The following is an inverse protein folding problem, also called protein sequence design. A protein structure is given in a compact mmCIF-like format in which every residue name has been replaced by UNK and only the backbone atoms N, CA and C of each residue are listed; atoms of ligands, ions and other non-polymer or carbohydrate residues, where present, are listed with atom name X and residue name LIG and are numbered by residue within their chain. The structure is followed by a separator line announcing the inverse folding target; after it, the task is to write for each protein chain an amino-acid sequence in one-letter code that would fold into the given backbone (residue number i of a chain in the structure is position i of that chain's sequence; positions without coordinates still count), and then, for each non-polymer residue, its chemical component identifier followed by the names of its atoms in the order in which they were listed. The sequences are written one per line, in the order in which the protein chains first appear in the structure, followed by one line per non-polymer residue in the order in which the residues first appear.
data_IF_863423510763
#
_entry.id   IF_863423510763
#
_cell.length_a   1.000
_cell.length_b   1.000
_cell.length_c   1.000
_cell.angle_alpha   90.00
_cell.angle_beta   90.00
_cell.angle_gamma   90.00
#
_symmetry.space_group_name_H-M   'P 1'
#
loop_
_entity.id
_entity.type
_entity.pdbx_description
1 polymer ?
#
# COMPACT_ATOMS: atom_id res chain seq x y z
N UNK A 1 -9.46 2.76 -18.87
CA UNK A 1 -8.25 1.73 -19.24
C UNK A 1 -7.40 1.25 -17.82
N UNK A 2 -7.44 0.48 -18.07
CA UNK A 2 -6.48 -0.66 -16.88
C UNK A 2 -4.89 -0.46 -17.11
N UNK A 3 -4.56 0.50 -16.25
CA UNK A 3 -2.63 0.26 -16.42
C UNK A 3 -1.61 -0.33 -14.97
N UNK A 4 -1.35 -1.39 -15.30
CA UNK A 4 0.28 -2.05 -14.18
C UNK A 4 1.22 -0.92 -14.46
N UNK A 5 1.77 -0.43 -13.18
CA UNK A 5 2.82 0.34 -12.82
C UNK A 5 3.85 -0.46 -12.11
N UNK A 6 4.76 -0.72 -12.50
CA UNK A 6 6.22 -1.08 -11.59
C UNK A 6 7.00 -0.81 -11.32
N UNK A 7 7.27 0.56 -12.12
CA UNK A 7 8.62 1.47 -11.18
C UNK A 7 8.41 2.77 -10.60
N UNK A 8 8.57 2.76 -9.45
CA UNK A 8 8.81 4.37 -9.33
C UNK A 8 8.23 5.32 -10.14
N UNK A 9 9.35 5.77 -10.66
CA UNK A 9 9.07 6.29 -12.21
C UNK A 9 8.39 6.57 -13.12
N UNK A 10 7.89 5.37 -13.36
CA UNK A 10 6.63 5.52 -14.56
C UNK A 10 5.29 5.47 -13.74
N UNK A 11 5.38 5.36 -12.13
CA UNK A 11 4.56 5.74 -11.26
C UNK A 11 4.52 7.56 -11.51
N UNK A 12 5.29 8.20 -10.96
CA UNK A 12 5.56 9.67 -11.36
C UNK A 12 4.96 10.27 -12.20
N UNK A 13 5.40 9.73 -13.95
CA UNK A 13 5.26 10.42 -15.21
C UNK A 13 3.96 10.00 -14.69
N UNK A 14 2.99 8.81 -14.38
CA UNK A 14 1.99 8.87 -14.71
C UNK A 14 0.92 9.77 -13.92
N UNK A 15 1.58 9.72 -12.92
CA UNK A 15 0.71 11.15 -11.76
C UNK A 15 0.79 12.29 -12.24
N UNK A 16 1.91 13.29 -12.94
CA UNK A 16 2.14 13.80 -13.77
C UNK A 16 1.29 14.02 -15.29
N UNK A 17 0.67 12.98 -15.43
CA UNK A 17 -0.29 13.08 -16.71
C UNK A 17 -1.69 13.24 -16.00
N UNK A 18 -2.14 12.95 -15.09
CA UNK A 18 -3.53 13.35 -14.49
C UNK A 18 -3.81 14.61 -14.34
N UNK A 19 -4.76 15.14 -14.32
CA UNK A 19 -5.63 16.50 -14.00
C UNK A 19 -6.84 15.65 -13.07
N UNK A 20 -6.55 14.59 -12.17
CA UNK A 20 -7.80 14.26 -11.54
C UNK A 20 -6.51 13.41 -10.32
N UNK A 21 -7.66 13.57 -9.41
CA UNK A 21 -7.24 13.30 -7.50
C UNK A 21 -7.42 11.84 -8.03
N UNK A 22 -6.69 11.13 -7.06
CA UNK A 22 -6.36 10.04 -6.78
C UNK A 22 -7.05 9.37 -5.33
N UNK A 23 -8.21 8.60 -5.25
CA UNK A 23 -8.46 7.84 -4.41
C UNK A 23 -6.94 6.30 -4.36
N UNK A 24 -6.38 6.03 -2.99
CA UNK A 24 -5.42 5.46 -2.70
C UNK A 24 -5.98 3.90 -1.89
N UNK A 25 -5.86 2.70 -2.33
CA UNK A 25 -5.94 1.66 -1.35
C UNK A 25 -4.64 0.80 -1.45
N UNK A 26 -3.81 0.84 0.01
CA UNK A 26 -2.71 0.24 0.04
C UNK A 26 -3.22 -0.88 0.39
N UNK A 27 -2.69 -2.32 -0.35
CA UNK A 27 -2.62 -3.52 0.48
C UNK A 27 -1.55 -4.43 -0.24
N UNK A 28 -1.01 -5.42 0.83
CA UNK A 28 0.25 -6.53 0.27
C UNK A 28 -0.37 -7.43 -0.70
N UNK A 29 -1.56 -7.42 -1.50
CA UNK A 29 -1.90 -8.66 -2.29
C UNK A 29 -2.73 -9.51 -1.32
N UNK A 30 -3.41 -10.71 -2.01
CA UNK A 30 -3.64 -11.75 -1.13
C UNK A 30 -5.09 -11.30 -1.50
N UNK A 31 -5.91 -10.56 -2.54
CA UNK A 31 -7.01 -9.74 -2.06
C UNK A 31 -7.88 -10.79 -1.78
N UNK A 32 -8.73 -10.22 -1.06
CA UNK A 32 -10.28 -10.79 -0.01
C UNK A 32 -11.25 -9.54 -0.58
N UNK A 33 -12.50 -10.30 -0.04
CA UNK A 33 -13.87 -9.45 0.05
C UNK A 33 -13.56 -8.66 0.60
N UNK A 34 -12.94 -8.21 1.47
CA UNK A 34 -13.11 -6.64 2.24
C UNK A 34 -12.10 -5.66 1.29
N UNK A 35 -10.77 -6.51 1.26
CA UNK A 35 -10.28 -5.53 -0.17
C UNK A 35 -11.05 -4.98 -1.28
N UNK A 36 -12.23 -6.23 -1.95
CA UNK A 36 -12.44 -5.60 -2.86
C UNK A 36 -13.47 -4.43 -2.63
N UNK A 37 -14.59 -4.28 -1.18
CA UNK A 37 -15.38 -3.53 -0.48
C UNK A 37 -14.69 -2.49 -1.02
N UNK A 38 -13.39 -2.24 -0.48
CA UNK A 38 -12.51 -1.20 0.01
C UNK A 38 -12.66 -0.38 -1.75
N UNK A 39 -11.82 -1.29 -2.70
CA UNK A 39 -11.79 -0.56 -3.89
C UNK A 39 -13.05 -0.06 -4.14
N UNK A 40 -14.37 -0.60 -4.25
CA UNK A 40 -15.79 -0.39 -4.36
C UNK A 40 -16.07 0.73 -3.97
N UNK A 41 -15.80 1.09 -2.72
CA UNK A 41 -16.23 2.17 -2.06
C UNK A 41 -15.40 3.42 -2.16
N UNK A 42 -14.26 3.22 -2.84
CA UNK A 42 -13.13 4.31 -3.26
C UNK A 42 -13.39 4.15 -4.89
N UNK A 43 -14.04 3.50 -5.52
CA UNK A 43 -14.69 3.79 -6.94
C UNK A 43 -16.12 4.93 -7.18
N UNK A 44 -16.72 4.70 -6.00
CA UNK A 44 -18.40 5.44 -5.74
C UNK A 44 -18.04 6.94 -5.08
N UNK A 45 -16.50 7.20 -4.96
CA UNK A 45 -16.51 8.43 -4.35
C UNK A 45 -16.26 9.53 -5.47
N UNK A 46 -16.14 10.96 -5.06
CA UNK A 46 -16.50 11.99 -6.43
C UNK A 46 -14.47 11.81 -7.01
N UNK A 47 -13.85 11.29 -6.70
CA UNK A 47 -12.47 11.04 -7.32
C UNK A 47 -12.66 10.50 -8.84
N UNK A 48 -11.69 10.97 -9.74
CA UNK A 48 -11.91 9.88 -10.53
C UNK A 48 -10.41 8.69 -10.68
N UNK A 49 -9.61 8.83 -10.42
CA UNK A 49 -8.62 8.01 -10.36
C UNK A 49 -8.85 6.91 -9.14
N UNK A 50 -8.79 5.55 -9.33
CA UNK A 50 -8.48 4.69 -8.12
C UNK A 50 -7.39 4.00 -8.21
N UNK A 51 -6.46 3.77 -7.34
CA UNK A 51 -4.94 3.12 -7.59
C UNK A 51 -4.84 2.36 -6.57
N UNK A 52 -4.69 1.23 -6.81
CA UNK A 52 -4.33 0.01 -5.47
C UNK A 52 -2.90 -0.03 -5.37
N UNK A 53 -2.37 0.04 -4.37
CA UNK A 53 -0.84 -1.09 -4.69
C UNK A 53 -1.06 -2.22 -3.94
N UNK A 54 -0.32 -3.10 -4.61
CA UNK A 54 0.14 -4.44 -4.52
C UNK A 54 1.66 -4.40 -3.67
N UNK A 55 1.69 -4.31 -2.46
CA UNK A 55 3.62 -4.63 -2.22
C UNK A 55 3.87 -5.45 -0.62
N UNK A 56 4.45 -6.30 -0.68
CA UNK A 56 4.92 -6.98 0.41
C UNK A 56 6.00 -6.26 1.19
N UNK A 57 5.47 -5.49 2.13
CA UNK A 57 6.11 -4.86 2.72
C UNK A 57 7.68 -5.76 3.92
N UNK A 58 8.66 -5.50 3.44
CA UNK A 58 9.49 -6.25 4.47
C UNK A 58 9.33 -5.54 5.77
N UNK A 59 9.59 -4.28 5.96
CA UNK A 59 9.96 -3.40 7.38
C UNK A 59 9.00 -3.89 8.41
N UNK A 60 7.96 -4.47 7.83
CA UNK A 60 6.32 -4.73 8.78
C UNK A 60 6.62 -6.48 9.34
N UNK A 61 7.55 -7.77 8.97
CA UNK A 61 7.26 -8.73 9.31
C UNK A 61 8.80 -9.03 10.36
N UNK A 62 7.90 -9.77 10.80
CA UNK A 62 9.18 -10.34 12.05
C UNK A 62 9.97 -10.96 12.12
N UNK A 63 10.03 -11.77 10.85
CA UNK A 63 10.85 -13.08 10.54
C UNK A 63 11.02 -12.97 8.96
N UNK A 64 11.98 -13.74 8.27
CA UNK A 64 12.26 -13.77 6.91
C UNK A 64 11.09 -15.51 6.85
N UNK A 65 11.31 -15.59 7.86
CA UNK A 65 10.31 -17.01 7.32
C UNK A 65 9.09 -16.80 6.87
N UNK A 66 8.10 -15.80 8.05
CA UNK A 66 6.95 -15.08 7.85
C UNK A 66 6.90 -14.03 6.16
N UNK A 67 8.02 -13.12 6.12
CA UNK A 67 8.03 -12.72 4.78
C UNK A 67 7.64 -13.90 3.27
N UNK A 68 8.55 -14.67 3.41
CA UNK A 68 8.60 -15.74 2.57
C UNK A 68 7.42 -16.35 2.64
N UNK A 69 6.50 -16.94 3.26
CA UNK A 69 5.06 -18.03 3.64
C UNK A 69 4.34 -16.63 3.33
N UNK A 70 4.47 -15.21 2.96
CA UNK A 70 3.25 -14.40 2.29
C UNK A 70 2.42 -14.66 1.42
N UNK A 71 1.47 -15.03 1.27
CA UNK A 71 0.51 -15.40 -0.23
C UNK A 71 0.77 -14.15 -1.40
N UNK A 72 1.66 -15.05 -2.46
CA UNK A 72 1.88 -13.81 -3.53
C UNK A 72 1.25 -14.65 -4.58
N UNK A 73 -0.12 -14.06 -5.17
CA UNK A 73 -1.06 -14.09 -6.01
C UNK A 73 -1.34 -13.14 -6.79
N UNK A 74 -0.33 -12.18 -7.59
CA UNK A 74 0.30 -11.02 -8.23
C UNK A 74 -1.29 -10.94 -9.54
N UNK A 75 -0.74 -11.80 -10.30
CA UNK A 75 -2.13 -11.88 -11.18
C UNK A 75 -3.44 -11.80 -11.08
N UNK A 76 -4.01 -12.56 -10.39
CA UNK A 76 -5.10 -12.83 -9.59
C UNK A 76 -5.49 -11.52 -8.68
N UNK A 77 -4.19 -10.68 -7.99
CA UNK A 77 -4.92 -9.96 -7.08
C UNK A 77 -5.11 -8.78 -8.27
N UNK A 78 -4.08 -8.53 -9.74
CA UNK A 78 -4.71 -8.13 -10.64
C UNK A 78 -6.14 -7.64 -10.95
N UNK A 79 -6.47 -8.95 -11.12
CA UNK A 79 -7.94 -9.26 -11.96
C UNK A 79 -9.19 -9.12 -10.93
N UNK A 80 -8.99 -8.93 -9.42
CA UNK A 80 -9.66 -8.91 -8.87
C UNK A 80 -9.96 -7.16 -8.24
N UNK A 81 -8.77 -6.76 -8.73
CA UNK A 81 -8.63 -4.90 -8.21
C UNK A 81 -9.44 -4.27 -9.07
N UNK A 82 -9.03 -4.64 -11.02
CA UNK A 82 -9.58 -4.30 -11.95
C UNK A 82 -11.08 -4.39 -11.66
N UNK A 83 -11.85 -5.67 -11.90
CA UNK A 83 -13.00 -5.75 -11.69
C UNK A 83 -13.97 -5.30 -10.51
N UNK A 84 -12.92 -4.80 -9.49
CA UNK A 84 -13.98 -4.24 -8.39
C UNK A 84 -13.66 -2.39 -8.35
N UNK A 85 -12.84 -1.53 -9.70
CA UNK A 85 -13.15 -0.77 -9.87
C UNK A 85 -11.50 0.31 -9.90
N UNK A 86 -10.81 -0.26 -9.69
CA UNK A 86 -9.54 0.06 -9.64
C UNK A 86 -9.00 0.45 -11.30
N UNK A 87 -8.36 1.94 -11.67
CA UNK A 87 -7.94 2.34 -12.63
C UNK A 87 -6.83 1.99 -12.88
N UNK A 88 -5.75 1.79 -11.63
CA UNK A 88 -4.58 1.15 -12.10
C UNK A 88 -3.68 0.57 -10.57
N UNK A 89 -3.12 -0.42 -11.08
CA UNK A 89 -2.11 -0.93 -10.20
C UNK A 89 -0.59 -0.95 -9.70
N UNK A 90 -0.64 -0.35 -8.54
CA UNK A 90 1.09 -0.16 -8.39
C UNK A 90 1.83 -1.74 -7.56
N UNK A 91 2.71 -2.20 -8.14
CA UNK A 91 3.38 -3.32 -8.10
C UNK A 91 4.90 -2.71 -7.84
N UNK A 92 5.27 -2.18 -6.95
CA UNK A 92 6.93 -2.06 -6.76
C UNK A 92 7.66 -3.37 -6.54
N UNK A 93 8.75 -3.36 -6.89
CA UNK A 93 9.55 -3.87 -6.12
C UNK A 93 10.13 -3.43 -4.51
N UNK A 94 10.88 -4.15 -3.83
CA UNK A 94 11.62 -3.82 -2.42
C UNK A 94 13.02 -2.60 -2.50
N UNK A 95 13.57 -2.28 -3.45
CA UNK A 95 14.48 -1.51 -4.18
C UNK A 95 13.56 -0.11 -4.76
N UNK A 96 12.91 -0.35 -5.00
CA UNK A 96 11.46 0.85 -5.34
C UNK A 96 11.25 2.03 -4.59
N UNK A 97 10.73 1.13 -3.58
CA UNK A 97 10.62 1.91 -2.19
C UNK A 97 11.68 1.79 -1.37
N UNK A 98 12.11 1.13 -1.19
CA UNK A 98 13.54 1.22 -0.61
C UNK A 98 14.72 1.11 -1.07
N UNK A 99 15.65 2.12 -1.84
CA UNK A 99 16.50 2.37 -2.71
C UNK A 99 17.61 2.13 -1.71
N UNK A 100 18.75 1.32 -2.21
CA UNK A 100 20.24 0.82 -1.00
C UNK A 100 20.85 2.24 -1.10
N UNK A 101 20.96 3.31 -1.60
CA UNK A 101 22.22 4.69 -1.97
C UNK A 101 21.30 5.72 -2.02
N UNK A 102 19.76 5.51 -1.35
CA UNK A 102 19.58 6.55 -1.11
C UNK A 102 18.87 7.04 0.28
N UNK A 103 20.04 7.69 0.62
CA UNK A 103 20.41 8.33 2.58
C UNK A 103 19.09 9.14 2.71
N UNK A 104 18.20 9.81 1.97
CA UNK A 104 17.12 10.57 2.34
C UNK A 104 15.78 9.51 2.56
N UNK A 105 15.78 8.27 2.61
CA UNK A 105 14.87 7.64 3.30
C UNK A 105 14.27 7.60 4.72
N UNK A 106 13.60 8.38 4.78
CA UNK A 106 12.82 8.44 5.84
C UNK A 106 12.53 7.54 6.70
N UNK A 107 12.38 6.84 8.12
CA UNK A 107 12.30 5.77 8.44
C UNK A 107 11.22 6.64 9.83
N UNK A 108 10.49 6.17 9.36
CA UNK A 108 8.79 6.58 11.01
C UNK A 108 8.93 5.69 12.02
N UNK A 109 8.72 5.96 13.24
CA UNK A 109 8.12 5.55 14.21
C UNK A 109 7.31 5.62 14.59
N UNK A 110 6.02 4.73 15.03
CA UNK A 110 5.15 4.73 15.52
C UNK A 110 5.07 5.06 17.14
N UNK A 111 3.93 6.10 17.68
CA UNK A 111 3.84 6.34 18.88
C UNK A 111 4.09 5.53 19.68
N UNK A 112 4.87 5.42 20.58
CA UNK A 112 4.87 4.12 21.61
C UNK A 112 3.75 4.01 22.34
N UNK A 113 2.57 4.98 22.86
CA UNK A 113 1.26 4.76 23.33
C UNK A 113 0.71 4.09 22.79
N UNK A 114 0.46 4.43 21.22
CA UNK A 114 -0.33 3.26 20.04
C UNK A 114 0.22 1.89 19.81
N UNK A 115 1.46 2.05 19.77
CA UNK A 115 2.39 0.44 19.57
C UNK A 115 3.12 -0.13 20.16
N UNK A 116 2.81 -0.30 21.82
CA UNK A 116 3.16 -0.28 22.66
C UNK A 116 2.09 -1.91 23.16
N UNK A 117 0.79 -1.72 22.91
CA UNK A 117 -0.45 -2.95 23.24
C UNK A 117 -0.61 -3.35 21.63
N UNK A 118 -1.58 -4.59 22.31
CA UNK A 118 -2.02 -5.45 21.51
C UNK A 118 -1.01 -6.34 20.45
N UNK A 119 -1.39 -6.20 19.04
CA UNK A 119 0.08 -6.72 18.07
C UNK A 119 1.42 -5.94 18.53
N UNK A 120 1.18 -4.62 18.59
CA UNK A 120 2.88 -4.13 19.06
C UNK A 120 3.38 -4.86 19.99
N UNK A 121 3.15 -5.39 21.03
CA UNK A 121 3.24 -5.99 22.15
C UNK A 121 4.45 -7.88 21.57
N UNK A 122 3.88 -8.16 20.63
CA UNK A 122 4.02 -9.47 20.05
C UNK A 122 4.67 -9.10 18.79
N UNK A 123 5.12 -8.21 17.86
CA UNK A 123 5.41 -7.50 16.89
C UNK A 123 5.95 -6.71 17.22
N UNK A 124 7.51 -6.75 17.41
CA UNK A 124 7.97 -5.41 17.88
C UNK A 124 8.32 -4.84 16.30
N UNK A 125 8.51 -3.27 15.89
CA UNK A 125 8.76 -2.74 15.34
C UNK A 125 7.88 -3.06 14.01
N UNK A 126 6.99 -3.72 14.30
CA UNK A 126 5.92 -3.93 13.11
C UNK A 126 5.09 -2.66 12.50
N UNK A 127 4.68 -1.72 13.88
CA UNK A 127 3.72 -0.27 13.43
C UNK A 127 5.25 0.47 12.86
N UNK A 128 6.26 0.39 13.35
CA UNK A 128 7.19 1.16 12.52
C UNK A 128 7.22 1.42 11.07
N UNK A 129 7.46 -0.29 10.90
CA UNK A 129 7.36 -0.62 8.97
C UNK A 129 6.34 0.13 8.50
N UNK A 130 4.88 -0.35 8.92
CA UNK A 130 4.04 -0.20 8.89
C UNK A 130 3.41 1.56 8.40
N UNK A 131 4.07 2.55 9.33
CA UNK A 131 4.23 4.12 9.28
C UNK A 131 5.26 4.19 8.00
N UNK A 132 6.68 3.61 7.84
CA UNK A 132 7.55 4.32 6.65
C UNK A 132 6.57 3.82 5.61
N UNK A 133 6.54 2.69 5.66
CA UNK A 133 5.73 2.31 4.14
C UNK A 133 4.42 3.08 3.38
N UNK A 134 3.58 3.66 3.92
CA UNK A 134 2.57 4.35 4.07
C UNK A 134 2.56 5.59 3.74
N UNK A 135 3.68 5.96 4.68
CA UNK A 135 4.69 7.18 4.45
C UNK A 135 4.73 7.54 3.50
N UNK A 136 5.86 6.70 2.75
CA UNK A 136 6.74 6.66 1.31
C UNK A 136 5.69 6.31 0.34
N UNK A 137 4.31 5.65 0.38
CA UNK A 137 3.85 5.30 -1.06
C UNK A 137 2.98 6.98 -0.90
N UNK A 138 2.24 7.39 0.16
CA UNK A 138 1.57 8.51 0.35
C UNK A 138 2.76 9.91 -0.28
N UNK A 139 4.16 9.90 0.03
CA UNK A 139 4.63 10.55 -0.80
C UNK A 139 5.27 10.71 -2.30
N UNK A 140 4.59 9.32 -2.81
CA UNK A 140 4.76 8.98 -4.17
C UNK A 140 3.89 8.94 -5.01
N UNK A 141 2.34 8.64 -4.40
CA UNK A 141 1.29 8.90 -4.95
C UNK A 141 0.76 10.12 -4.98
N UNK A 142 0.50 10.89 -3.79
CA UNK A 142 -0.04 12.13 -3.36
C UNK A 142 -1.43 12.13 -3.49
N UNK A 143 -2.06 11.01 -2.77
CA UNK A 143 -3.70 11.07 -3.28
C UNK A 143 -4.17 11.96 -2.12
N UNK A 144 -5.55 11.95 -2.62
CA UNK A 144 -6.50 13.07 -2.17
C UNK A 144 -7.63 12.50 -1.29
N UNK A 145 -7.56 10.99 -1.04
CA UNK A 145 -7.87 10.04 -0.60
C UNK A 145 -7.41 8.05 -0.34
N UNK A 146 -7.12 8.60 1.20
CA UNK A 146 -6.95 7.13 1.68
C UNK A 146 -7.67 6.16 2.06
N UNK A 147 -7.76 4.87 2.22
CA UNK A 147 -8.70 4.18 1.92
C UNK A 147 -8.41 2.76 2.96
N UNK A 148 -8.44 2.52 4.23
CA UNK A 148 -8.01 1.64 4.86
C UNK A 148 -9.38 0.52 5.56
N UNK A 149 -8.98 -0.31 5.73
CA UNK A 149 -10.39 -0.98 6.49
C UNK A 149 -10.31 -1.20 7.82
N UNK A 150 -11.29 -1.21 8.71
CA UNK A 150 -11.29 -1.04 10.11
C UNK A 150 -10.66 -2.80 10.62
N UNK A 151 -10.77 -3.85 10.11
CA UNK A 151 -10.10 -4.92 10.82
C UNK A 151 -8.82 -4.69 11.16
N UNK A 152 -8.27 -3.85 10.86
CA UNK A 152 -6.83 -3.34 10.79
C UNK A 152 -7.01 -2.41 12.31
N UNK A 153 -7.23 -2.27 13.17
CA UNK A 153 -8.16 -1.13 13.53
C UNK A 153 -6.91 -0.67 14.83
N UNK A 154 -5.62 -1.15 15.17
CA UNK A 154 -4.24 -0.33 15.81
C UNK A 154 -3.68 -0.06 14.50
N UNK A 155 -3.82 -0.25 13.67
CA UNK A 155 -3.26 0.85 12.21
C UNK A 155 -3.59 2.11 12.16
N UNK A 156 -5.31 1.90 12.05
CA UNK A 156 -5.93 3.31 12.17
C UNK A 156 -5.56 4.14 13.14
#
# INVERSE_FOLDING_TARGET
MNKIIRKTEDLKQWRLSLDSDINFVPTMGNLHDGHQKLISVAKSSNCNINLVSIFVNPLQFDSKEDLKSYPKTVDKDIEIAFSNGADAVFIPNTIDIYPKNNKSISYLKAPKELSSALCGLSRVGHFDGVCTVVYRLLKLIQPKNLYLGEKDWQQL
#
